data_IF_747812547533
#
_entry.id   IF_747812547533
#
_cell.length_a   1.000
_cell.length_b   1.000
_cell.length_c   1.000
_cell.angle_alpha   90.00
_cell.angle_beta   90.00
_cell.angle_gamma   90.00
#
_symmetry.space_group_name_H-M   'P 1'
#
loop_
_entity.id
_entity.type
_entity.pdbx_description
1 polymer ?
#
# COMPACT_ATOMS: atom_id res chain seq x y z
N UNK A 1 -11.71 -4.69 -3.14
CA UNK A 1 -10.50 -3.96 -2.37
C UNK A 1 -10.03 -2.72 -3.21
N UNK A 2 -10.17 -2.57 -4.45
CA UNK A 2 -9.13 -1.47 -5.10
C UNK A 2 -10.86 -0.52 -5.55
N UNK A 3 -11.98 -0.82 -5.55
CA UNK A 3 -13.27 -0.38 -5.81
C UNK A 3 -13.46 0.59 -4.80
N UNK A 4 -12.81 0.31 -3.32
CA UNK A 4 -12.92 0.94 -2.11
C UNK A 4 -12.33 1.82 -1.85
N UNK A 5 -11.16 1.98 -2.34
CA UNK A 5 -9.74 2.67 -1.40
C UNK A 5 -9.99 4.00 -1.56
N UNK A 6 -10.22 4.62 -2.59
CA UNK A 6 -10.53 6.28 -2.50
C UNK A 6 -11.56 7.18 -2.96
N UNK A 7 -12.86 6.00 -2.85
CA UNK A 7 -13.74 6.87 -2.76
C UNK A 7 -14.44 7.64 -1.70
N UNK A 8 -13.84 7.58 -0.62
CA UNK A 8 -14.18 8.28 0.42
C UNK A 8 -13.49 9.26 0.72
N UNK A 9 -12.16 9.18 0.37
CA UNK A 9 -10.99 10.31 0.96
C UNK A 9 -10.90 11.70 0.30
N UNK A 10 -10.86 12.59 1.19
CA UNK A 10 -10.86 13.82 0.77
C UNK A 10 -9.86 14.06 -0.38
N UNK A 11 -10.04 15.16 -1.53
CA UNK A 11 -9.04 15.17 -2.43
C UNK A 11 -8.16 16.53 -1.48
N UNK A 12 -6.60 16.32 -1.76
CA UNK A 12 -6.11 17.24 -0.86
C UNK A 12 -5.38 18.33 -1.09
N UNK A 13 -5.48 19.42 -0.42
CA UNK A 13 -5.37 20.84 -0.51
C UNK A 13 -3.59 21.03 -0.24
N UNK A 14 -2.80 21.54 -1.69
CA UNK A 14 -1.43 21.05 -1.63
C UNK A 14 -0.28 21.63 -0.78
N UNK A 15 -0.92 22.96 -0.83
CA UNK A 15 0.33 24.44 -0.60
C UNK A 15 0.89 24.13 0.76
N UNK A 16 0.44 23.97 1.92
CA UNK A 16 1.27 23.98 2.86
C UNK A 16 2.32 22.66 3.13
N UNK A 17 1.94 21.38 2.57
CA UNK A 17 2.65 20.19 2.82
C UNK A 17 3.33 20.04 2.20
N UNK A 18 3.83 20.90 1.24
CA UNK A 18 5.07 20.91 -0.23
C UNK A 18 5.98 20.16 0.63
N UNK A 19 6.94 20.29 0.78
CA UNK A 19 8.51 20.08 1.58
C UNK A 19 8.55 18.46 2.30
N UNK A 20 7.43 17.98 3.09
CA UNK A 20 7.48 16.62 3.55
C UNK A 20 6.83 15.87 2.50
N UNK A 21 6.10 16.27 1.35
CA UNK A 21 5.07 15.84 0.67
C UNK A 21 6.25 15.11 -0.69
N UNK A 22 7.00 16.30 -1.47
CA UNK A 22 7.77 16.17 -2.25
C UNK A 22 8.98 14.29 -1.45
N UNK A 23 9.41 14.82 -0.33
CA UNK A 23 10.54 14.02 0.08
C UNK A 23 9.99 12.33 -0.03
N UNK A 24 8.71 12.21 0.43
CA UNK A 24 8.46 11.15 0.45
C UNK A 24 8.05 10.44 -0.85
N UNK A 25 7.25 11.40 -1.71
CA UNK A 25 7.06 11.18 -2.81
C UNK A 25 8.69 10.43 -3.56
N UNK A 26 9.64 11.04 -3.76
CA UNK A 26 10.85 10.80 -3.73
C UNK A 26 11.62 9.11 -3.13
N UNK A 27 11.24 9.41 -2.19
CA UNK A 27 11.52 8.04 -1.58
C UNK A 27 10.48 7.01 -1.96
N UNK A 28 9.81 7.46 -2.05
CA UNK A 28 8.74 6.23 -2.56
C UNK A 28 9.20 5.29 -3.66
N UNK A 29 9.45 6.75 -4.60
CA UNK A 29 9.74 6.14 -6.08
C UNK A 29 10.90 6.29 -6.30
N UNK A 30 12.18 6.09 -5.29
CA UNK A 30 13.12 5.28 -4.94
C UNK A 30 13.24 3.71 -4.44
N UNK A 31 12.21 3.54 -3.44
CA UNK A 31 11.67 2.47 -2.96
C UNK A 31 11.24 1.64 -4.34
N UNK A 32 10.08 2.08 -4.82
CA UNK A 32 9.31 1.05 -5.48
C UNK A 32 10.32 0.60 -6.77
N UNK A 33 10.71 1.65 -7.73
CA UNK A 33 11.62 1.56 -8.70
C UNK A 33 13.19 0.96 -8.65
N UNK A 34 13.56 1.25 -7.48
CA UNK A 34 14.34 0.10 -7.03
C UNK A 34 13.87 -1.62 -6.52
N UNK A 35 12.63 -1.68 -6.23
CA UNK A 35 12.79 -2.73 -6.28
C UNK A 35 12.92 -3.56 -8.03
N UNK A 36 12.28 -2.93 -8.75
CA UNK A 36 12.31 -3.53 -9.93
C UNK A 36 13.42 -3.42 -10.32
N UNK A 37 14.58 -2.96 -10.47
CA UNK A 37 15.93 -2.50 -10.68
C UNK A 37 16.52 -3.68 -9.82
N UNK A 38 16.40 -3.67 -8.59
CA UNK A 38 17.33 -4.99 -8.07
C UNK A 38 16.29 -6.50 -7.99
N UNK A 39 15.49 -6.73 -8.78
CA UNK A 39 15.07 -7.63 -9.51
C UNK A 39 15.26 -8.18 -10.55
N UNK A 40 15.44 -6.76 -11.79
CA UNK A 40 16.08 -7.14 -13.02
C UNK A 40 17.70 -7.49 -12.87
N UNK A 41 18.23 -6.84 -12.16
CA UNK A 41 19.89 -7.45 -11.69
C UNK A 41 19.46 -8.92 -11.21
N UNK A 42 19.19 -9.11 -9.80
CA UNK A 42 19.13 -10.59 -9.53
C UNK A 42 18.87 -11.73 -10.23
N UNK A 43 17.82 -11.47 -10.95
CA UNK A 43 17.36 -12.16 -12.28
C UNK A 43 18.11 -12.41 -13.35
N UNK A 44 18.25 -11.48 -13.88
CA UNK A 44 19.02 -10.83 -15.11
C UNK A 44 20.57 -11.73 -14.94
N UNK A 45 21.31 -11.35 -13.63
CA UNK A 45 22.47 -12.17 -13.50
C UNK A 45 22.91 -13.39 -12.33
N UNK A 46 21.72 -13.26 -12.02
CA UNK A 46 21.93 -14.68 -11.10
C UNK A 46 21.18 -16.05 -11.44
N UNK A 47 19.52 -15.61 -11.27
CA UNK A 47 18.50 -16.43 -11.40
C UNK A 47 18.34 -16.87 -12.86
N UNK A 48 18.42 -16.09 -13.82
CA UNK A 48 18.40 -16.54 -15.47
C UNK A 48 18.96 -17.39 -15.74
N UNK A 49 20.63 -16.75 -15.68
CA UNK A 49 21.58 -17.36 -16.01
C UNK A 49 21.90 -19.12 -15.26
N UNK A 50 21.21 -19.48 -13.87
CA UNK A 50 21.41 -20.26 -13.27
C UNK A 50 20.84 -21.29 -13.00
N UNK A 51 19.36 -20.75 -12.83
CA UNK A 51 18.04 -21.22 -13.28
C UNK A 51 16.74 -21.37 -14.11
N UNK A 52 17.40 -20.77 -15.14
CA UNK A 52 16.40 -20.55 -16.64
C UNK A 52 15.11 -20.03 -16.01
N UNK A 53 15.14 -19.51 -15.38
CA UNK A 53 13.76 -18.52 -15.05
C UNK A 53 13.41 -17.22 -15.81
N UNK A 54 11.84 -17.17 -15.92
CA UNK A 54 11.24 -15.82 -17.00
C UNK A 54 12.06 -14.61 -16.77
N UNK A 55 12.61 -13.68 -17.11
CA UNK A 55 13.23 -12.34 -16.91
C UNK A 55 11.28 -11.76 -16.28
N UNK A 56 10.42 -11.78 -16.44
CA UNK A 56 8.97 -11.18 -16.03
C UNK A 56 9.24 -11.58 -14.28
N UNK A 57 9.97 -12.75 -13.84
CA UNK A 57 10.01 -12.57 -12.71
C UNK A 57 10.75 -11.76 -11.87
N UNK A 58 11.78 -10.78 -12.34
CA UNK A 58 11.87 -9.49 -12.29
C UNK A 58 10.93 -8.53 -11.62
N UNK A 59 9.78 -8.41 -11.93
CA UNK A 59 8.50 -7.84 -11.42
C UNK A 59 8.00 -8.31 -10.12
N UNK A 60 8.09 -9.57 -9.76
CA UNK A 60 7.72 -10.09 -8.46
C UNK A 60 8.13 -9.15 -6.76
N UNK A 61 8.99 -8.78 -6.87
CA UNK A 61 9.44 -7.53 -5.76
C UNK A 61 8.20 -6.71 -5.23
N UNK A 62 7.98 -5.72 -6.39
CA UNK A 62 7.33 -4.93 -6.37
C UNK A 62 5.77 -5.04 -6.17
N UNK A 63 5.49 -6.06 -7.10
CA UNK A 63 3.88 -6.57 -7.13
C UNK A 63 3.84 -7.06 -5.45
N UNK A 64 4.60 -8.27 -5.50
CA UNK A 64 4.36 -8.78 -3.97
C UNK A 64 4.18 -7.99 -2.70
N UNK A 65 5.66 -6.77 -2.37
CA UNK A 65 5.74 -6.43 -1.10
C UNK A 65 5.08 -5.44 -1.52
N UNK A 66 5.06 -4.13 -2.44
CA UNK A 66 4.38 -2.90 -2.05
C UNK A 66 3.00 -3.00 -2.44
N UNK A 67 2.58 -4.25 -3.65
CA UNK A 67 1.44 -4.44 -4.37
C UNK A 67 0.63 -4.91 -3.02
N UNK A 68 1.07 -5.90 -2.26
CA UNK A 68 0.35 -7.03 -1.76
C UNK A 68 0.18 -8.53 -2.44
N UNK A 69 -0.47 -9.27 -1.72
CA UNK A 69 -1.31 -10.85 -1.92
C UNK A 69 -2.13 -9.80 -2.74
N UNK A 70 -3.10 -8.30 -2.82
CA UNK A 70 -4.13 -8.30 -3.83
C UNK A 70 -3.54 -8.29 -5.38
N UNK A 71 -2.15 -7.74 -5.29
CA UNK A 71 -1.71 -6.85 -7.00
C UNK A 71 -1.37 -8.73 -7.26
N UNK A 72 -0.42 -9.01 -6.13
CA UNK A 72 0.09 -10.16 -6.81
C UNK A 72 -1.01 -12.06 -7.50
N UNK A 73 -2.39 -11.43 -6.65
CA UNK A 73 -3.21 -12.02 -6.88
C UNK A 73 -3.88 -11.97 -8.61
N UNK A 74 -4.15 -10.48 -8.54
CA UNK A 74 -4.65 -9.60 -9.68
C UNK A 74 -3.75 -9.94 -10.81
N UNK A 75 -2.55 -10.08 -11.01
CA UNK A 75 -1.48 -10.40 -11.86
C UNK A 75 -1.17 -11.69 -12.29
N UNK A 76 -1.77 -12.21 -11.35
CA UNK A 76 -1.47 -13.98 -11.89
C UNK A 76 -1.93 -14.62 -13.57
N UNK A 77 -3.05 -14.01 -13.63
CA UNK A 77 -3.15 -14.05 -15.66
C UNK A 77 -2.50 -13.57 -16.37
N UNK A 78 -2.01 -12.34 -15.81
CA UNK A 78 -0.68 -11.61 -16.91
C UNK A 78 0.03 -12.39 -17.05
N UNK A 79 1.04 -13.06 -15.55
CA UNK A 79 1.49 -13.77 -15.54
C UNK A 79 1.93 -14.77 -16.23
N UNK A 80 1.23 -15.44 -16.68
CA UNK A 80 0.74 -17.00 -17.37
C UNK A 80 1.15 -16.42 -18.72
N UNK A 81 0.11 -15.76 -19.17
CA UNK A 81 0.47 -15.11 -20.80
C UNK A 81 1.81 -14.58 -20.98
N UNK A 82 2.72 -14.13 -20.23
CA UNK A 82 3.80 -13.39 -20.23
C UNK A 82 4.66 -14.98 -20.14
N UNK A 83 4.52 -16.49 -20.09
CA UNK A 83 5.49 -17.16 -19.69
C UNK A 83 5.73 -17.67 -18.28
N UNK A 84 5.33 -16.80 -17.20
CA UNK A 84 5.78 -17.23 -16.02
C UNK A 84 4.48 -17.92 -15.57
N UNK A 85 4.99 -19.17 -15.51
CA UNK A 85 3.69 -20.51 -14.76
C UNK A 85 4.13 -20.47 -13.39
N UNK A 86 2.50 -20.40 -12.54
CA UNK A 86 2.88 -20.16 -11.20
C UNK A 86 3.47 -18.62 -10.95
N UNK A 87 3.54 -17.85 -11.43
CA UNK A 87 3.64 -16.28 -11.03
C UNK A 87 2.84 -15.79 -9.97
N UNK A 88 1.68 -16.60 -9.94
CA UNK A 88 0.63 -15.81 -8.97
C UNK A 88 1.02 -16.43 -7.28
N UNK A 89 1.07 -17.94 -7.07
CA UNK A 89 1.83 -18.43 -6.59
C UNK A 89 2.98 -18.47 -5.62
N UNK A 90 3.91 -17.84 -6.67
CA UNK A 90 5.48 -17.22 -6.45
C UNK A 90 5.03 -15.91 -5.88
N UNK A 91 4.36 -15.08 -6.30
CA UNK A 91 3.54 -13.66 -5.66
C UNK A 91 3.45 -13.50 -4.73
N UNK A 92 2.04 -14.48 -4.30
CA UNK A 92 1.48 -14.43 -2.69
C UNK A 92 2.02 -15.26 -1.83
N UNK A 93 3.01 -16.58 -1.82
CA UNK A 93 4.12 -16.82 -1.40
C UNK A 93 5.07 -15.14 -0.87
N UNK A 94 5.87 -14.44 -1.87
CA UNK A 94 6.64 -13.24 -1.63
C UNK A 94 6.10 -12.27 -0.95
N UNK A 95 4.67 -12.39 -0.94
CA UNK A 95 4.03 -10.83 -0.36
C UNK A 95 3.36 -11.35 0.82
N UNK A 96 3.43 -12.58 1.63
CA UNK A 96 3.42 -13.50 2.58
C UNK A 96 4.83 -13.02 3.20
N UNK A 97 5.98 -12.92 3.19
CA UNK A 97 7.39 -13.01 2.82
C UNK A 97 7.44 -11.85 3.57
N UNK A 98 6.92 -10.76 2.53
CA UNK A 98 6.91 -9.31 2.72
C UNK A 98 6.03 -8.89 4.07
N UNK A 99 5.15 -8.92 4.20
CA UNK A 99 4.01 -9.05 5.46
C UNK A 99 5.04 -9.47 6.54
N UNK A 100 5.25 -10.47 7.07
CA UNK A 100 5.94 -10.98 7.80
C UNK A 100 7.48 -10.08 8.51
N UNK A 101 8.25 -10.04 6.72
CA UNK A 101 9.61 -9.26 7.24
C UNK A 101 9.13 -7.99 7.91
N UNK A 102 8.19 -6.91 7.37
CA UNK A 102 7.60 -5.66 7.35
C UNK A 102 7.64 -5.45 9.13
N UNK A 103 6.15 -7.05 9.57
CA UNK A 103 6.49 -6.91 10.63
C UNK A 103 7.76 -7.16 11.61
N UNK A 104 8.61 -7.98 11.57
CA UNK A 104 9.34 -8.66 12.26
C UNK A 104 10.48 -7.64 12.03
N UNK A 105 11.26 -7.14 10.84
CA UNK A 105 12.28 -6.74 10.68
C UNK A 105 12.35 -5.18 10.89
N UNK A 106 10.40 -4.13 10.76
CA UNK A 106 10.17 -3.15 10.99
C UNK A 106 10.14 -3.03 12.62
N UNK A 107 9.64 -4.00 13.07
CA UNK A 107 9.52 -3.87 14.56
C UNK A 107 11.10 -3.48 15.41
N UNK A 108 11.67 -4.71 14.88
CA UNK A 108 13.49 -4.59 15.29
C UNK A 108 13.94 -3.37 14.95
N UNK A 109 13.77 -2.27 13.65
CA UNK A 109 14.28 -1.19 13.63
C UNK A 109 13.35 -0.08 14.41
N UNK A 110 11.99 0.20 15.21
CA UNK A 110 11.53 0.52 15.73
C UNK A 110 12.27 0.85 17.03
N UNK A 111 12.75 -0.50 17.37
CA UNK A 111 13.96 -1.04 18.65
C UNK A 111 14.93 -0.82 18.55
N UNK A 112 15.65 -0.62 17.90
CA UNK A 112 17.01 0.12 16.94
C UNK A 112 16.90 1.70 17.41
N UNK A 113 15.86 1.64 16.33
CA UNK A 113 15.57 3.50 16.57
C UNK A 113 15.53 4.18 17.79
N UNK A 114 14.69 3.76 18.25
CA UNK A 114 14.65 3.91 20.46
C UNK A 114 15.94 3.74 21.13
N UNK A 115 16.95 2.85 20.33
CA UNK A 115 18.27 2.40 21.00
C UNK A 115 19.25 3.57 20.75
N UNK A 116 19.03 4.15 19.43
CA UNK A 116 20.05 5.29 18.96
C UNK A 116 19.55 6.97 19.27
N UNK A 117 18.38 6.82 20.05
CA UNK A 117 17.37 8.36 20.03
C UNK A 117 17.04 9.10 19.07
N UNK A 118 16.85 7.87 17.97
CA UNK A 118 15.86 8.30 15.96
C UNK A 118 14.51 8.62 16.75
N UNK A 119 14.21 7.80 17.49
CA UNK A 119 12.65 8.08 18.22
C UNK A 119 12.46 8.62 19.65
N UNK A 120 11.56 9.19 19.57
CA UNK A 120 11.53 9.84 21.08
C UNK A 120 11.03 8.15 22.31
N UNK A 121 11.95 8.66 23.35
CA UNK A 121 11.14 7.30 24.73
C UNK A 121 10.05 8.12 24.53
N UNK A 122 9.06 6.96 25.11
CA UNK A 122 8.14 7.42 25.31
C UNK A 122 8.15 7.51 27.23
N UNK A 123 7.16 8.68 27.55
CA UNK A 123 7.62 8.95 28.99
C UNK A 123 6.50 7.65 30.07
N UNK A 124 7.07 7.64 31.37
CA UNK A 124 6.77 6.60 31.94
C UNK A 124 4.87 6.29 32.12
N UNK A 125 4.61 7.55 32.53
CA UNK A 125 3.08 7.84 32.26
C UNK A 125 2.30 7.56 31.08
N UNK A 126 3.13 8.04 29.60
CA UNK A 126 2.48 7.47 28.38
C UNK A 126 2.30 6.09 28.17
N UNK A 127 3.37 5.45 28.72
CA UNK A 127 3.08 3.94 28.46
C UNK A 127 1.85 3.00 28.97
N UNK A 128 1.59 4.01 30.01
CA UNK A 128 0.67 3.79 31.59
C UNK A 128 -0.44 4.15 31.06
N UNK A 129 -0.95 4.99 30.11
CA UNK A 129 -2.08 5.64 29.52
C UNK A 129 -2.25 4.68 28.36
N UNK A 130 -0.91 4.18 27.90
CA UNK A 130 -1.76 3.33 26.53
C UNK A 130 -1.96 1.90 26.89
N UNK A 131 -1.48 1.19 28.00
CA UNK A 131 -2.26 0.10 28.49
C UNK A 131 -3.13 0.34 29.22
N UNK A 132 -3.09 1.59 29.67
CA UNK A 132 -5.16 1.48 30.34
C UNK A 132 -5.91 1.78 28.96
N UNK A 133 -5.38 2.45 27.81
CA UNK A 133 -6.65 2.59 27.26
C UNK A 133 -6.69 1.46 26.15
N UNK A 134 -5.73 0.36 26.09
CA UNK A 134 -5.89 -0.72 25.77
C UNK A 134 -6.30 -1.90 26.42
N UNK A 135 -6.39 -1.61 27.83
CA UNK A 135 -7.25 -2.45 29.22
C UNK A 135 -8.39 -2.15 28.84
N UNK A 136 -9.03 -0.61 28.21
CA UNK A 136 -10.32 -0.14 28.56
C UNK A 136 -10.82 -0.56 27.41
N UNK A 137 -10.29 -0.40 26.09
CA UNK A 137 -11.16 -0.80 24.86
C UNK A 137 -11.14 -2.35 24.82
N UNK A 138 -10.38 -3.17 25.49
CA UNK A 138 -10.63 -4.92 25.70
C UNK A 138 -11.47 -4.86 26.70
N UNK A 139 -12.18 -4.28 27.59
CA UNK A 139 -12.60 -4.26 28.27
C UNK A 139 -14.10 -4.03 27.66
N UNK A 140 -14.11 -2.67 27.20
CA UNK A 140 -15.35 -2.12 26.53
C UNK A 140 -15.66 -3.40 25.66
N UNK A 141 -15.22 -4.11 24.97
CA UNK A 141 -15.43 -5.28 23.97
C UNK A 141 -15.94 -6.37 24.15
N UNK A 142 -15.45 -6.51 25.73
CA UNK A 142 -15.93 -7.63 26.37
C UNK A 142 -17.12 -7.44 27.46
N UNK A 143 -17.95 -6.37 27.23
CA UNK A 143 -18.45 -5.56 28.42
C UNK A 143 -20.31 -5.10 27.80
N UNK A 144 -20.48 -5.33 26.40
CA UNK A 144 -21.29 -5.16 25.82
C UNK A 144 -22.47 -6.54 26.27
N UNK A 145 -22.79 -6.69 27.58
CA UNK A 145 -23.91 -7.55 28.01
C UNK A 145 -25.03 -6.26 28.39
N UNK A 146 -26.52 -6.66 27.84
CA UNK A 146 -27.42 -5.58 27.99
C UNK A 146 -28.16 -5.94 29.43
N UNK A 147 -27.72 -5.00 30.63
CA UNK A 147 -28.01 -4.90 31.65
C UNK A 147 -27.58 -4.22 32.92
N UNK A 148 -26.69 -2.98 32.49
CA UNK A 148 -26.77 -2.56 34.07
C UNK A 148 -27.18 -0.97 33.60
N UNK A 149 -27.87 0.11 35.11
CA UNK A 149 -28.46 1.20 35.19
C UNK A 149 -27.27 1.75 35.08
N UNK A 150 -27.52 2.84 34.99
CA UNK A 150 -26.39 4.58 34.95
C UNK A 150 -26.47 4.81 36.81
N UNK A 151 -25.21 5.25 37.29
CA UNK A 151 -25.28 5.70 38.88
C UNK A 151 -25.70 7.23 38.30
N UNK A 152 -26.29 7.89 39.17
CA UNK A 152 -27.00 9.08 39.07
C UNK A 152 -25.86 10.02 39.35
N UNK A 153 -26.45 11.15 38.48
CA UNK A 153 -24.81 12.66 38.89
C UNK A 153 -25.72 13.63 39.66
N UNK A 154 -24.68 13.45 40.72
CA UNK A 154 -23.92 15.39 41.30
C UNK A 154 -23.38 15.70 41.05
N UNK A 155 -23.26 17.07 40.54
CA UNK A 155 -21.93 18.28 40.30
C UNK A 155 -20.65 18.17 38.92
N UNK A 156 -21.57 19.03 38.21
CA UNK A 156 -20.71 19.44 36.87
C UNK A 156 -19.62 20.21 37.68
N UNK A 157 -18.56 20.57 36.34
CA UNK A 157 -18.83 21.80 35.12
C UNK A 157 -18.75 21.60 33.90
N UNK A 158 -19.70 22.40 33.23
CA UNK A 158 -19.98 22.22 31.98
C UNK A 158 -18.70 22.54 31.20
N UNK A 159 -18.38 21.59 30.21
CA UNK A 159 -18.12 22.01 28.74
C UNK A 159 -18.69 20.65 28.01
N UNK A 160 -19.37 21.64 26.86
CA UNK A 160 -19.43 20.80 25.89
C UNK A 160 -19.08 19.90 25.07
N UNK A 161 -19.71 18.82 25.66
CA UNK A 161 -18.72 17.52 24.52
C UNK A 161 -19.44 17.27 23.28
N UNK A 162 -18.62 16.98 22.57
CA UNK A 162 -18.99 16.80 21.16
C UNK A 162 -20.23 15.95 21.14
N UNK A 163 -21.31 16.38 20.48
CA UNK A 163 -22.38 15.57 20.54
C UNK A 163 -21.91 14.37 19.65
N UNK A 164 -22.07 13.33 20.95
CA UNK A 164 -22.05 12.16 20.14
C UNK A 164 -23.38 11.70 19.37
N UNK A 165 -22.85 11.57 17.97
CA UNK A 165 -23.82 11.46 17.15
C UNK A 165 -24.58 9.91 17.33
N UNK A 166 -25.86 9.70 17.50
CA UNK A 166 -26.51 8.60 17.92
C UNK A 166 -26.30 7.83 16.84
N UNK A 167 -25.86 6.45 17.23
CA UNK A 167 -25.34 5.46 16.52
C UNK A 167 -26.48 5.28 15.53
N UNK A 168 -26.63 4.95 14.40
CA UNK A 168 -28.00 4.64 13.79
C UNK A 168 -28.54 3.43 14.05
N UNK A 169 -29.69 3.49 13.83
CA UNK A 169 -30.57 2.12 14.13
C UNK A 169 -29.61 0.91 12.84
N UNK A 170 -30.21 -0.40 13.59
CA UNK A 170 -29.95 -1.23 12.53
C UNK A 170 -30.26 -1.42 10.93
N UNK A 171 -31.53 -1.08 10.64
CA UNK A 171 -32.07 -0.68 9.33
C UNK A 171 -31.24 0.50 8.68
N UNK A 172 -30.70 1.25 9.58
CA UNK A 172 -29.83 2.67 8.67
C UNK A 172 -28.67 2.07 8.24
N UNK A 173 -27.86 1.36 9.37
CA UNK A 173 -26.54 0.43 9.10
C UNK A 173 -26.50 -0.06 7.90
N UNK A 174 -27.39 -1.28 8.03
CA UNK A 174 -27.44 -1.99 6.89
C UNK A 174 -27.54 -1.43 5.36
N UNK A 175 -28.36 -0.51 5.34
CA UNK A 175 -28.73 0.75 4.04
C UNK A 175 -27.54 1.49 3.73
N UNK A 176 -26.47 2.18 4.48
CA UNK A 176 -25.21 2.25 4.86
C UNK A 176 -23.71 1.51 3.89
N UNK A 177 -24.52 0.60 4.78
CA UNK A 177 -23.56 -0.61 3.89
C UNK A 177 -23.69 -0.95 2.52
N UNK A 178 -25.42 -0.94 2.28
CA UNK A 178 -25.57 -1.18 0.88
C UNK A 178 -24.65 -0.19 -0.21
N UNK A 179 -25.26 0.90 0.15
CA UNK A 179 -25.03 2.46 -0.31
C UNK A 179 -23.56 2.38 -0.37
N UNK A 180 -22.18 2.01 0.40
CA UNK A 180 -21.00 1.93 0.24
C UNK A 180 -20.53 0.67 -0.74
N UNK A 181 -21.36 -0.07 -0.78
CA UNK A 181 -21.01 -1.63 -1.51
C UNK A 181 -21.76 -1.31 -2.79
N UNK A 182 -22.79 -0.58 -3.55
CA UNK A 182 -23.21 -0.01 -4.55
C UNK A 182 -21.78 0.78 -5.17
N UNK A 183 -21.03 1.94 -4.54
CA UNK A 183 -20.73 2.97 -4.82
C UNK A 183 -19.11 2.07 -5.07
N UNK A 184 -18.62 0.93 -4.05
CA UNK A 184 -17.22 -0.05 -4.62
C UNK A 184 -17.75 -0.80 -5.58
N UNK A 185 -18.87 -0.80 -6.11
CA UNK A 185 -19.62 -1.77 -7.41
C UNK A 185 -19.28 -0.65 -8.52
N UNK A 186 -20.00 0.33 -8.58
CA UNK A 186 -19.65 1.16 -9.75
C UNK A 186 -18.71 1.52 -10.30
N UNK A 187 -17.61 2.06 -9.21
CA UNK A 187 -16.15 2.21 -9.80
C UNK A 187 -15.46 0.66 -10.13
N UNK A 188 -15.83 -0.30 -9.81
CA UNK A 188 -15.31 -1.13 -10.50
C UNK A 188 -16.10 -1.71 -11.66
N UNK A 189 -17.17 -1.54 -11.88
CA UNK A 189 -18.22 -1.66 -13.33
C UNK A 189 -17.67 -0.68 -14.71
N UNK A 190 -17.25 0.91 -13.60
CA UNK A 190 -16.63 2.03 -14.41
C UNK A 190 -15.34 1.03 -15.44
N UNK A 191 -14.24 0.79 -14.22
CA UNK A 191 -12.80 0.33 -14.66
C UNK A 191 -13.14 -0.92 -15.62
N UNK A 192 -13.89 -1.53 -15.67
CA UNK A 192 -14.56 -2.87 -16.49
C UNK A 192 -15.05 -2.43 -17.74
N UNK A 193 -15.59 -1.21 -17.94
CA UNK A 193 -16.06 -0.39 -18.74
C UNK A 193 -14.91 0.25 -19.50
N UNK A 194 -14.35 0.53 -18.87
CA UNK A 194 -13.23 1.39 -19.09
C UNK A 194 -11.93 0.37 -20.03
N UNK A 195 -12.21 -0.81 -19.34
CA UNK A 195 -10.89 -2.20 -20.20
C UNK A 195 -11.67 -2.31 -21.50
N UNK A 196 -13.19 -2.96 -21.46
CA UNK A 196 -13.94 -2.86 -22.96
C UNK A 196 -13.66 -2.16 -23.91
N UNK A 197 -13.78 -0.72 -23.30
CA UNK A 197 -13.70 0.55 -24.59
C UNK A 197 -12.21 0.93 -24.91
N UNK A 198 -11.37 0.54 -23.71
CA UNK A 198 -9.86 0.32 -24.22
C UNK A 198 -9.43 -0.73 -25.78
N UNK A 199 -9.77 -2.15 -24.95
CA UNK A 199 -9.93 -3.29 -25.57
C UNK A 199 -10.85 -2.89 -27.18
N UNK A 200 -11.80 -2.01 -27.40
CA UNK A 200 -12.51 -2.39 -28.61
C UNK A 200 -11.55 -1.10 -29.75
N UNK A 201 -10.79 0.05 -28.72
CA UNK A 201 -10.00 1.44 -29.43
C UNK A 201 -8.62 0.77 -30.00
N UNK A 202 -8.08 -0.49 -29.13
CA UNK A 202 -6.76 -0.92 -29.59
C UNK A 202 -6.95 -2.41 -30.90
N UNK A 203 -8.44 -3.24 -30.98
CA UNK A 203 -8.79 -3.60 -32.21
C UNK A 203 -8.77 -2.89 -33.13
N UNK A 204 -9.51 -1.89 -32.78
CA UNK A 204 -8.98 -0.85 -34.62
C UNK A 204 -7.69 -0.20 -34.53
N UNK A 205 -6.99 0.15 -33.90
CA UNK A 205 -5.12 0.25 -33.63
C UNK A 205 -4.34 -0.78 -34.13
N UNK A 206 -4.77 -1.56 -34.18
CA UNK A 206 -3.56 -3.30 -34.27
C UNK A 206 -2.46 -2.97 -33.71
N UNK A 207 -1.94 -3.92 -33.97
CA UNK A 207 -0.31 -4.68 -33.76
C UNK A 207 0.07 -4.71 -31.76
N UNK A 208 0.86 -4.07 -31.33
CA UNK A 208 1.41 -4.18 -29.86
C UNK A 208 0.62 -3.15 -29.33
N UNK A 209 -0.40 -2.35 -29.40
CA UNK A 209 -1.34 -2.31 -28.54
C UNK A 209 -2.75 -2.31 -28.11
N UNK A 210 -3.05 -3.57 -28.81
CA UNK A 210 -3.86 -4.33 -28.64
C UNK A 210 -3.44 -6.09 -27.50
N UNK A 211 -2.39 -6.29 -27.60
CA UNK A 211 -1.14 -7.06 -26.83
C UNK A 211 -1.38 -6.34 -25.46
N UNK A 212 -1.23 -5.42 -25.34
CA UNK A 212 -1.18 -4.33 -24.62
C UNK A 212 -2.05 -4.26 -23.42
N UNK A 213 -3.35 -3.85 -23.93
CA UNK A 213 -4.84 -3.31 -23.31
C UNK A 213 -5.21 -4.72 -23.19
N UNK A 214 -5.06 -6.09 -23.71
CA UNK A 214 -4.96 -7.42 -23.11
C UNK A 214 -4.66 -7.93 -22.02
N UNK A 215 -3.50 -7.69 -21.55
CA UNK A 215 -2.45 -8.02 -20.62
C UNK A 215 -3.13 -7.32 -18.98
N UNK A 216 -4.06 -6.02 -19.63
CA UNK A 216 -4.17 -4.93 -18.35
C UNK A 216 -5.51 -5.57 -17.58
N UNK A 217 -5.05 -5.93 -16.34
CA UNK A 217 -6.20 -5.92 -15.43
C UNK A 217 -6.86 -5.20 -15.39
N UNK A 218 -8.10 -5.63 -14.55
CA UNK A 218 -9.33 -4.46 -14.41
C UNK A 218 -9.42 -3.51 -13.01
N UNK A 219 -8.44 -4.27 -12.28
CA UNK A 219 -7.87 -3.47 -10.84
C UNK A 219 -7.29 -1.92 -11.03
N UNK A 220 -6.71 -1.20 -12.00
CA UNK A 220 -5.93 -0.10 -11.73
C UNK A 220 -7.19 1.03 -12.25
N UNK A 221 -7.39 0.25 -13.51
CA UNK A 221 -8.61 1.16 -13.91
C UNK A 221 -9.98 1.57 -12.88
N UNK A 222 -10.26 0.21 -12.19
CA UNK A 222 -11.31 0.22 -11.18
C UNK A 222 -11.01 1.04 -10.25
N UNK A 223 -9.64 1.16 -9.98
CA UNK A 223 -8.70 2.31 -8.79
C UNK A 223 -9.04 3.65 -9.60
N UNK A 224 -8.49 4.19 -10.73
CA UNK A 224 -8.61 5.43 -11.53
C UNK A 224 -10.22 5.32 -11.56
N UNK A 225 -11.52 4.53 -11.54
CA UNK A 225 -12.78 5.01 -11.64
C UNK A 225 -12.88 5.37 -10.44
N UNK A 226 -12.68 4.73 -9.01
CA UNK A 226 -12.84 5.16 -8.00
C UNK A 226 -12.50 6.82 -7.15
N UNK A 227 -11.17 7.34 -8.04
CA UNK A 227 -11.28 8.73 -7.84
C UNK A 227 -12.08 9.59 -8.92
N UNK A 228 -12.66 8.95 -9.64
CA UNK A 228 -13.93 9.55 -10.66
C UNK A 228 -15.07 9.49 -9.99
N UNK A 229 -15.32 8.60 -9.56
CA UNK A 229 -16.96 8.59 -8.40
C UNK A 229 -16.61 9.43 -7.21
N UNK A 230 -15.60 8.99 -6.69
CA UNK A 230 -15.38 10.58 -5.65
C UNK A 230 -15.28 11.96 -6.04
N UNK A 231 -14.54 12.54 -7.01
CA UNK A 231 -14.91 13.63 -7.68
C UNK A 231 -16.27 14.07 -8.38
N UNK A 232 -16.93 12.78 -8.85
CA UNK A 232 -18.48 13.10 -9.16
C UNK A 232 -19.49 13.18 -7.45
N UNK A 233 -19.09 12.55 -6.66
CA UNK A 233 -19.66 12.61 -5.15
C UNK A 233 -19.23 14.22 -4.59
N UNK A 234 -18.14 14.80 -4.89
CA UNK A 234 -17.98 16.15 -4.25
C UNK A 234 -18.27 17.05 -5.22
N UNK A 235 -18.52 16.86 -6.30
CA UNK A 235 -19.34 17.96 -7.58
C UNK A 235 -20.61 18.19 -7.94
N UNK A 236 -21.07 17.26 -6.65
CA UNK A 236 -22.66 17.23 -6.51
C UNK A 236 -23.12 17.36 -5.29
N UNK A 237 -22.21 17.34 -3.98
CA UNK A 237 -22.33 17.81 -2.39
C UNK A 237 -22.61 16.05 -2.45
N UNK A 238 -22.89 14.94 -2.81
CA UNK A 238 -23.22 13.98 -2.39
C UNK A 238 -22.37 13.02 -1.31
N UNK A 239 -21.26 13.77 -0.97
CA UNK A 239 -20.34 12.92 -0.10
C UNK A 239 -20.60 12.70 1.33
N UNK A 240 -21.84 13.04 1.80
CA UNK A 240 -22.56 12.16 2.56
C UNK A 240 -22.44 10.50 2.33
N UNK A 241 -22.76 10.23 1.39
CA UNK A 241 -23.50 9.01 0.71
C UNK A 241 -21.84 7.92 0.63
N UNK A 242 -20.87 8.48 1.30
CA UNK A 242 -19.45 7.90 0.77
C UNK A 242 -18.45 8.03 2.36
N UNK A 243 -19.23 6.92 3.49
CA UNK A 243 -18.79 6.72 4.36
C UNK A 243 -17.69 6.18 4.47
N UNK A 244 -16.41 6.64 4.91
CA UNK A 244 -15.02 6.53 5.08
C UNK A 244 -14.50 5.19 6.13
N UNK A 245 -15.30 5.12 6.68
CA UNK A 245 -15.12 3.75 8.23
C UNK A 245 -16.13 2.38 6.82
N UNK A 246 -17.51 2.68 6.65
CA UNK A 246 -17.43 1.73 5.64
C UNK A 246 -16.82 1.24 4.66
N UNK A 247 -16.09 2.36 3.74
CA UNK A 247 -15.61 1.73 2.62
C UNK A 247 -14.19 0.80 2.89
N UNK A 248 -13.53 1.38 4.26
CA UNK A 248 -12.35 1.27 5.23
C UNK A 248 -13.24 -0.44 5.12
N UNK A 249 -13.86 -0.52 6.30
CA UNK A 249 -14.33 -2.32 6.41
C UNK A 249 -14.39 -3.12 4.97
N UNK A 250 -15.27 -2.43 3.78
CA UNK A 250 -15.78 -3.44 2.87
C UNK A 250 -13.94 -3.59 2.12
N UNK A 251 -13.21 -2.85 1.77
CA UNK A 251 -12.28 -2.92 1.75
C UNK A 251 -11.17 -3.87 2.33
N UNK A 252 -11.37 -3.81 3.75
CA UNK A 252 -10.06 -4.86 5.08
C UNK A 252 -11.38 -6.50 4.28
N UNK A 253 -12.52 -6.23 4.57
CA UNK A 253 -12.87 -7.67 4.61
C UNK A 253 -12.86 -8.51 2.87
N UNK A 254 -12.65 -7.64 1.94
CA UNK A 254 -12.45 -8.10 0.59
C UNK A 254 -10.87 -8.33 0.28
N UNK A 255 -9.75 -7.70 1.26
CA UNK A 255 -8.78 -8.06 1.17
C UNK A 255 -8.60 -9.55 2.00
N UNK A 256 -8.96 -9.38 3.32
CA UNK A 256 -8.84 -10.58 4.37
C UNK A 256 -9.57 -12.13 3.31
N UNK A 257 -10.75 -12.08 2.77
CA UNK A 257 -11.18 -12.83 1.73
C UNK A 257 -10.67 -13.27 0.75
N UNK A 258 -9.56 -12.34 -0.06
CA UNK A 258 -8.74 -12.60 -1.36
C UNK A 258 -7.72 -13.54 -0.77
N UNK A 259 -7.12 -12.99 0.42
CA UNK A 259 -5.78 -13.30 1.35
C UNK A 259 -5.63 -14.86 1.31
N UNK A 260 -7.03 -15.31 2.40
CA UNK A 260 -7.49 -16.45 2.82
C UNK A 260 -7.65 -17.60 1.49
N UNK A 261 -8.56 -16.66 0.53
CA UNK A 261 -8.76 -17.89 -1.26
C UNK A 261 -7.27 -18.52 -1.47
N UNK A 262 -6.47 -17.30 -1.93
CA UNK A 262 -5.32 -16.76 -2.52
C UNK A 262 -4.25 -18.11 -1.79
N UNK A 263 -4.97 -18.17 -0.33
CA UNK A 263 -3.69 -18.90 0.50
C UNK A 263 -3.92 -20.26 0.28
N UNK A 264 -5.49 -20.40 0.16
CA UNK A 264 -6.03 -21.81 0.19
C UNK A 264 -5.75 -22.49 -1.02
N UNK A 265 -5.45 -21.41 -2.41
CA UNK A 265 -5.40 -22.40 -4.03
C UNK A 265 -3.77 -22.59 -3.74
N UNK A 266 -2.81 -22.24 -3.10
CA UNK A 266 -0.95 -22.07 -2.84
C UNK A 266 -0.62 -23.49 -3.47
N UNK A 267 -0.23 -23.53 -5.00
CA UNK A 267 0.39 -25.37 -5.29
C UNK A 267 2.03 -25.06 -4.06
N UNK A 268 1.89 -25.59 -2.97
CA UNK A 268 2.67 -25.92 -2.49
C UNK A 268 4.10 -26.78 -3.14
N UNK A 269 4.15 -27.75 -4.06
CA UNK A 269 5.04 -28.41 -4.77
C UNK A 269 5.33 -27.27 -5.69
N UNK A 270 5.29 -26.33 -6.37
CA UNK A 270 5.16 -25.40 -7.03
C UNK A 270 6.71 -24.80 -6.54
N UNK A 271 6.34 -23.75 -5.11
CA UNK A 271 6.87 -22.85 -4.53
C UNK A 271 8.07 -23.93 -4.13
N UNK A 272 8.20 -25.48 -3.25
CA UNK A 272 9.23 -26.37 -3.40
C UNK A 272 10.24 -26.24 -4.45
N UNK A 273 9.33 -26.00 -5.63
CA UNK A 273 10.69 -26.14 -6.64
C UNK A 273 11.47 -24.56 -7.00
N UNK A 274 10.47 -23.49 -6.61
CA UNK A 274 10.84 -22.19 -7.02
C UNK A 274 11.39 -21.52 -5.63
N UNK A 275 11.94 -22.11 -4.66
CA UNK A 275 12.02 -21.53 -3.29
C UNK A 275 13.56 -20.80 -3.55
N UNK A 276 14.21 -21.34 -3.86
CA UNK A 276 15.66 -20.47 -4.30
C UNK A 276 15.35 -19.04 -5.01
N UNK A 277 14.78 -18.88 -5.86
CA UNK A 277 14.27 -17.57 -6.51
C UNK A 277 13.62 -16.93 -5.46
N UNK A 278 12.66 -17.19 -5.10
CA UNK A 278 11.62 -16.65 -3.90
C UNK A 278 12.64 -16.17 -2.80
N UNK A 279 13.71 -17.13 -2.23
CA UNK A 279 14.32 -16.55 -1.34
C UNK A 279 15.37 -15.25 -2.08
N UNK A 280 15.69 -15.02 -2.92
CA UNK A 280 16.93 -14.31 -3.48
C UNK A 280 16.10 -13.03 -3.86
N UNK A 281 14.91 -13.49 -4.28
CA UNK A 281 14.50 -12.45 -4.43
C UNK A 281 13.58 -11.21 -3.07
N UNK A 282 12.96 -11.89 -2.47
CA UNK A 282 12.82 -11.10 -0.91
C UNK A 282 13.81 -11.24 -0.23
N UNK A 283 15.12 -11.66 -0.01
CA UNK A 283 16.30 -11.09 0.36
C UNK A 283 16.75 -9.89 -0.35
N UNK A 284 16.45 -9.99 -1.55
CA UNK A 284 17.34 -8.46 -2.23
C UNK A 284 16.44 -7.45 -2.11
N UNK A 285 15.28 -7.57 -2.34
CA UNK A 285 13.79 -6.58 -2.04
C UNK A 285 14.18 -6.17 -0.86
N UNK A 286 14.09 -6.95 0.48
CA UNK A 286 14.27 -6.63 1.84
C UNK A 286 15.70 -5.48 2.22
N UNK A 287 16.89 -6.35 1.39
CA UNK A 287 18.42 -5.43 1.47
C UNK A 287 18.13 -4.17 0.62
N UNK A 288 17.63 -3.84 -0.02
CA UNK A 288 17.42 -2.49 -0.92
C UNK A 288 16.32 -1.97 0.02
N UNK A 289 14.92 -1.98 0.39
CA UNK A 289 14.36 -0.93 1.65
C UNK A 289 14.92 -0.53 2.45
N UNK A 290 15.23 -1.93 3.67
CA UNK A 290 16.49 -1.28 4.26
C UNK A 290 17.78 -0.28 3.65
N UNK A 291 18.28 -0.81 2.95
CA UNK A 291 19.47 0.29 2.55
C UNK A 291 18.73 1.59 2.58
N UNK A 292 17.91 1.84 1.43
CA UNK A 292 17.13 3.12 1.38
C UNK A 292 16.45 3.74 2.59
N UNK A 293 16.40 2.71 3.57
CA UNK A 293 15.90 3.44 4.80
C UNK A 293 17.22 3.94 5.92
N UNK A 294 17.90 3.39 5.81
CA UNK A 294 19.08 3.74 6.63
C UNK A 294 20.55 4.59 5.95
N UNK A 295 20.02 4.81 4.96
CA UNK A 295 21.38 5.32 3.91
C UNK A 295 20.78 6.56 3.44
N UNK A 296 19.73 6.47 3.07
CA UNK A 296 19.09 7.82 2.65
C UNK A 296 17.97 8.57 3.18
N UNK A 297 17.53 7.60 4.01
CA UNK A 297 15.87 8.35 5.05
C UNK A 297 16.79 9.29 5.82
N UNK A 298 17.63 9.41 6.80
CA UNK A 298 18.11 10.54 6.95
C UNK A 298 18.89 11.98 6.36
N UNK A 299 19.09 11.68 4.87
CA UNK A 299 19.32 12.66 4.24
C UNK A 299 18.58 13.23 2.95
N UNK A 300 17.51 12.52 3.18
CA UNK A 300 15.92 13.00 2.11
C UNK A 300 15.04 13.25 2.81
N UNK A 301 14.26 12.68 4.54
CA UNK A 301 13.66 13.08 5.12
C UNK A 301 13.77 14.20 6.18
N UNK A 302 12.40 15.35 5.87
CA UNK A 302 12.59 16.53 7.01
C UNK A 302 12.52 16.02 8.54
N UNK A 303 12.77 16.35 9.47
CA UNK A 303 12.06 16.03 10.89
C UNK A 303 11.04 15.56 11.21
N UNK A 304 10.02 14.66 11.46
CA UNK A 304 11.26 13.38 12.17
C UNK A 304 11.43 12.34 11.05
N UNK A 305 12.66 12.47 10.57
CA UNK A 305 13.22 11.46 9.32
C UNK A 305 13.00 9.72 9.60
N UNK A 306 13.19 9.56 10.69
CA UNK A 306 13.22 7.84 10.82
C UNK A 306 11.63 7.51 11.02
N UNK A 307 10.35 8.04 11.02
CA UNK A 307 9.24 7.61 11.68
C UNK A 307 9.28 7.88 9.96
N UNK A 308 9.33 8.90 8.78
CA UNK A 308 8.91 9.13 7.75
C UNK A 308 9.60 8.38 6.86
N UNK A 309 10.67 7.69 7.16
CA UNK A 309 11.17 6.24 6.70
C UNK A 309 11.11 5.08 7.20
N UNK A 310 10.44 5.07 8.14
CA UNK A 310 9.80 3.77 8.50
C UNK A 310 8.77 3.32 8.27
N UNK A 311 7.06 4.47 8.26
CA UNK A 311 6.13 4.38 7.22
C UNK A 311 6.69 4.01 6.04
N UNK A 312 7.56 4.42 5.07
CA UNK A 312 7.70 4.24 4.13
C UNK A 312 8.15 2.48 3.67
N UNK A 313 9.37 2.39 4.72
CA UNK A 313 9.74 0.60 4.53
C UNK A 313 8.76 -0.35 5.00
N UNK A 314 7.82 0.02 5.56
CA UNK A 314 6.42 -0.71 6.20
C UNK A 314 5.63 -1.62 4.82
N UNK A 315 5.29 -0.26 3.94
CA UNK A 315 4.50 0.17 2.95
C UNK A 315 5.12 -1.00 1.81
N UNK A 316 6.40 -0.26 1.59
CA UNK A 316 7.52 -0.97 0.51
C UNK A 316 7.87 -2.52 0.74
N UNK A 317 7.63 -3.02 1.71
CA UNK A 317 7.87 -4.23 2.03
C UNK A 317 6.64 -5.24 2.59
N UNK A 318 5.92 -4.66 3.05
CA UNK A 318 4.28 -5.58 3.96
C UNK A 318 3.36 -4.42 3.78
N UNK A 319 3.41 -3.75 2.59
CA UNK A 319 1.92 -2.95 2.11
C UNK A 319 1.78 -2.08 3.05
N UNK A 320 0.15 -0.96 2.88
CA UNK A 320 0.00 0.66 3.43
C UNK A 320 -0.22 -0.16 4.80
N UNK A 321 -0.69 -0.82 5.18
CA UNK A 321 -1.14 -1.62 6.72
C UNK A 321 0.44 -1.80 7.83
N UNK A 322 0.75 -2.33 7.46
CA UNK A 322 2.25 -2.71 7.78
C UNK A 322 2.88 -1.28 8.42
N UNK A 323 2.73 -0.22 7.06
CA UNK A 323 3.36 0.82 7.22
C UNK A 323 3.14 2.27 8.56
N UNK A 324 1.52 1.92 8.71
CA UNK A 324 0.77 2.41 9.70
C UNK A 324 1.06 1.25 10.76
N UNK A 325 0.97 0.66 10.81
CA UNK A 325 1.57 -0.51 12.16
C UNK A 325 2.98 0.39 12.56
N UNK A 326 3.85 0.11 12.12
CA UNK A 326 5.34 0.63 12.66
C UNK A 326 4.90 2.04 13.05
N UNK A 327 4.20 2.43 12.05
CA UNK A 327 4.32 4.58 12.81
C UNK A 327 3.44 4.43 13.80
N UNK A 328 2.67 3.37 14.32
CA UNK A 328 1.97 3.36 15.34
C UNK A 328 3.03 2.47 16.72
N UNK A 329 3.59 1.83 16.24
CA UNK A 329 4.75 1.83 17.20
C UNK A 329 5.71 2.41 17.38
N UNK A 330 6.13 3.48 16.38
CA UNK A 330 6.98 4.68 16.76
C UNK A 330 6.44 5.82 17.72
N UNK A 331 5.13 6.27 17.08
CA UNK A 331 5.08 7.07 17.91
C UNK A 331 3.50 6.96 18.76
N UNK A 332 3.51 6.73 19.79
CA UNK A 332 2.70 6.12 20.77
C UNK A 332 1.46 7.37 21.23
N UNK A 333 1.69 8.80 20.83
CA UNK A 333 0.72 9.66 20.83
C UNK A 333 0.11 10.19 19.43
N UNK A 334 0.79 9.92 18.01
CA UNK A 334 0.47 10.72 16.87
C UNK A 334 1.14 12.13 17.04
N UNK A 335 2.27 12.69 17.35
CA UNK A 335 2.58 13.80 17.93
C UNK A 335 3.39 14.34 16.76
N UNK A 336 3.74 13.32 15.61
CA UNK A 336 4.30 14.52 14.34
C UNK A 336 3.59 14.23 13.34
N UNK A 337 3.61 15.12 12.31
CA UNK A 337 2.44 15.49 11.57
C UNK A 337 3.23 14.30 10.48
N UNK A 338 3.43 13.19 10.42
CA UNK A 338 4.08 12.02 9.32
C UNK A 338 2.83 11.35 8.73
N UNK A 339 1.66 11.71 8.98
CA UNK A 339 0.76 10.80 8.19
C UNK A 339 -0.09 11.59 7.16
N UNK A 340 -0.09 12.93 7.55
CA UNK A 340 -0.66 13.89 6.77
C UNK A 340 -0.12 13.50 5.23
N UNK A 341 1.12 14.26 5.08
CA UNK A 341 2.00 13.91 3.95
C UNK A 341 2.04 12.49 3.53
N UNK A 342 2.40 11.44 4.13
CA UNK A 342 2.34 10.04 3.82
C UNK A 342 1.06 9.48 2.95
N UNK A 343 -0.48 10.03 3.72
CA UNK A 343 -1.80 9.47 2.64
C UNK A 343 -1.75 10.62 1.64
N UNK A 344 -1.77 12.00 1.47
CA UNK A 344 -1.42 12.44 0.78
C UNK A 344 -0.65 11.66 -0.88
N UNK A 345 0.46 11.21 -0.46
CA UNK A 345 1.65 10.79 -0.92
C UNK A 345 0.50 9.35 -1.54
N UNK A 346 0.21 8.38 -0.85
CA UNK A 346 -0.66 7.28 -0.99
C UNK A 346 -1.50 7.73 -1.84
N UNK A 347 -2.17 8.56 -1.44
CA UNK A 347 -3.24 9.06 -2.66
C UNK A 347 -3.06 9.47 -4.28
N UNK A 348 -1.79 10.27 -4.15
CA UNK A 348 -1.39 10.47 -5.44
C UNK A 348 -0.53 9.43 -6.41
N UNK A 349 0.43 8.26 -5.18
CA UNK A 349 1.30 7.79 -6.39
C UNK A 349 0.21 5.87 -6.28
N UNK A 350 -0.71 6.06 -5.48
CA UNK A 350 -1.04 4.22 -5.43
C UNK A 350 -1.80 3.90 -6.86
N UNK A 351 -2.33 5.03 -6.90
CA UNK A 351 -2.63 4.80 -9.25
C UNK A 351 -1.44 4.51 -9.51
N UNK A 352 -0.67 4.74 -9.63
CA UNK A 352 0.74 4.39 -10.52
C UNK A 352 1.45 3.24 -9.75
N UNK A 353 0.97 3.05 -8.43
CA UNK A 353 2.20 2.32 -7.77
C UNK A 353 1.68 1.53 -6.86
N UNK A 354 2.34 0.34 -6.21
CA UNK A 354 1.33 0.04 -5.30
C UNK A 354 0.51 -1.09 -6.05
N UNK A 355 0.46 -2.00 -6.97
CA UNK A 355 -0.72 -2.56 -7.58
C UNK A 355 -1.51 -1.37 -9.19
N UNK A 356 -0.99 -0.16 -8.73
CA UNK A 356 -1.28 0.71 -9.71
C UNK A 356 -0.69 0.23 -11.54
N UNK A 357 -0.77 1.22 -11.85
CA UNK A 357 -0.90 1.33 -13.62
C UNK A 357 0.89 1.01 -14.01
N UNK A 358 1.90 1.49 -12.97
CA UNK A 358 3.43 1.04 -13.31
C UNK A 358 3.47 -0.48 -13.10
N UNK A 359 2.88 -0.85 -12.06
CA UNK A 359 3.02 -1.96 -11.81
C UNK A 359 2.40 -3.51 -12.39
N UNK A 360 1.40 -2.65 -13.16
CA UNK A 360 1.18 -3.53 -14.42
C UNK A 360 1.77 -3.37 -15.64
N UNK A 361 2.15 -2.31 -15.74
CA UNK A 361 2.86 -2.35 -17.03
C UNK A 361 4.26 -2.96 -17.43
N UNK A 362 4.84 -3.19 -15.78
CA UNK A 362 6.54 -3.43 -15.50
C UNK A 362 6.64 -4.77 -16.32
N UNK A 363 5.92 -5.75 -16.56
CA UNK A 363 5.92 -7.15 -16.64
C UNK A 363 6.05 -7.29 -18.57
N UNK A 364 5.08 -6.13 -18.73
CA UNK A 364 4.35 -5.75 -20.27
C UNK A 364 6.08 -4.93 -20.83
N UNK A 365 6.58 -4.19 -20.38
CA UNK A 365 7.58 -3.53 -20.47
C UNK A 365 8.83 -4.52 -20.45
N UNK A 366 9.11 -5.84 -19.74
CA UNK A 366 10.36 -6.75 -19.46
C UNK A 366 10.02 -7.81 -20.31
N UNK A 367 9.04 -7.86 -20.98
CA UNK A 367 8.47 -8.76 -21.95
C UNK A 367 8.51 -8.52 -23.43
N UNK A 368 8.24 -7.28 -23.52
CA UNK A 368 8.51 -6.17 -24.86
C UNK A 368 9.84 -5.46 -25.17
N UNK A 369 10.62 -4.64 -24.34
CA UNK A 369 11.48 -4.12 -24.19
C UNK A 369 12.87 -4.78 -23.64
N UNK A 370 12.47 -6.00 -23.18
CA UNK A 370 13.61 -6.36 -22.45
C UNK A 370 14.20 -6.29 -20.70
N UNK A 371 14.77 -6.98 -20.49
CA UNK A 371 15.13 -6.91 -18.64
C UNK A 371 16.00 -5.67 -18.71
N UNK A 372 17.35 -5.68 -19.79
CA UNK A 372 18.04 -4.56 -19.34
C UNK A 372 17.68 -3.12 -19.86
N UNK A 373 16.61 -3.25 -20.98
CA UNK A 373 16.26 -2.18 -20.87
C UNK A 373 14.86 -1.13 -20.01
N UNK A 374 14.27 -2.24 -19.55
CA UNK A 374 13.92 -1.90 -18.14
C UNK A 374 13.99 -1.68 -17.12
N UNK A 375 15.50 -2.47 -16.69
CA UNK A 375 16.32 -2.07 -15.82
C UNK A 375 16.71 -0.77 -15.45
N UNK A 376 17.44 -0.34 -16.81
CA UNK A 376 17.92 0.66 -17.20
C UNK A 376 17.43 2.23 -17.19
N UNK A 377 15.96 1.99 -17.54
CA UNK A 377 14.77 2.95 -16.58
C UNK A 377 14.85 3.11 -15.33
N UNK A 378 14.35 1.74 -14.90
CA UNK A 378 14.51 2.16 -13.10
C UNK A 378 15.82 2.58 -12.35
N UNK A 379 16.70 2.47 -13.23
CA UNK A 379 18.15 3.11 -12.36
C UNK A 379 18.12 4.73 -13.13
N UNK A 380 17.51 4.79 -14.07
CA UNK A 380 17.58 6.29 -14.24
C UNK A 380 16.50 6.96 -13.31
N UNK A 381 15.46 6.37 -12.68
CA UNK A 381 14.49 7.16 -11.89
C UNK A 381 14.89 7.17 -10.64
N UNK A 382 15.58 6.09 -10.24
CA UNK A 382 16.21 6.06 -8.68
C UNK A 382 17.72 6.76 -8.79
N UNK A 383 18.17 7.11 -9.75
CA UNK A 383 19.16 8.25 -9.80
C UNK A 383 18.92 9.80 -9.56
N UNK A 384 17.66 9.54 -10.81
CA UNK A 384 17.08 10.81 -11.20
C UNK A 384 16.11 11.39 -9.28
N UNK A 385 15.43 10.28 -8.61
CA UNK A 385 15.06 10.74 -8.05
C UNK A 385 15.88 11.57 -6.42
N UNK A 386 16.87 10.47 -6.53
CA UNK A 386 17.58 10.45 -5.62
C UNK A 386 18.59 11.29 -5.44
N UNK A 387 18.96 11.97 -6.62
CA UNK A 387 20.09 13.24 -7.03
C UNK A 387 19.15 14.07 -6.53
N UNK A 388 18.05 14.77 -7.42
CA UNK A 388 16.92 15.74 -7.42
C UNK A 388 16.72 16.02 -5.74
N UNK A 389 16.27 14.19 -4.82
CA UNK A 389 15.83 14.37 -3.37
C UNK A 389 17.62 14.97 -2.48
N UNK A 390 18.56 15.17 -3.08
CA UNK A 390 19.75 15.45 -2.11
C UNK A 390 19.64 17.00 -2.87
N UNK A 391 20.22 17.32 -3.44
CA UNK A 391 19.73 18.57 -4.16
C UNK A 391 18.50 19.55 -3.38
N UNK A 392 17.25 19.36 -3.21
CA UNK A 392 16.57 19.73 -2.70
C UNK A 392 16.87 19.67 -1.08
N UNK A 393 17.50 18.89 -0.90
CA UNK A 393 17.66 18.41 0.77
C UNK A 393 18.82 19.15 0.94
N UNK A 394 19.40 20.03 0.30
CA UNK A 394 21.35 20.45 0.51
C UNK A 394 20.64 22.14 0.20
N UNK A 395 19.74 22.32 -0.54
CA UNK A 395 19.36 23.49 -0.79
C UNK A 395 18.47 24.46 0.53
N UNK A 396 18.29 23.74 1.47
CA UNK A 396 17.28 24.02 2.48
C UNK A 396 17.44 23.50 3.97
N UNK A 397 18.85 23.23 3.61
CA UNK A 397 19.98 22.71 5.28
C UNK A 397 20.58 24.47 4.75
#
# INVERSE_FOLDING_TARGET
VFGSLLVAKPLPKLGALWRPLRAQILLALIMAFGQFLVGALVVGLVLQPWLGVSPVMACLIEVAFEGGHGSAAAMGPTYERLGLEGGQDLGLAMATVGLLTASLVGGLLVVWGRWRGWLATPSPGEVQQAETQTVLGALENRGASPGQNPPTPDTAPSSPAPALTAEPGPQTAIARWLVNLGLAGVAVALGWGARLLLGLAADRLGGGVAVVVDALPVFPLALLASLLVRWVLERWNLTAWASAPVQQRIGTLAADLLIVAATASLDLGLLARGWQALLALSVAGLAWNLGVVLLLGRRLMPTPWFERSLVEFGQATGVLASGLLLLQMAEAEGRTDVLTPFSIKQLLLQPLLAGGLITVAAPLAVDSWGLPAWGGLCLAVVVGAGGLGLWLARAEA
#
